data_IF_417306620358
#
_entry.id   IF_417306620358
#
_cell.length_a   1.000
_cell.length_b   1.000
_cell.length_c   1.000
_cell.angle_alpha   90.00
_cell.angle_beta   90.00
_cell.angle_gamma   90.00
#
_symmetry.space_group_name_H-M   'P 1'
#
loop_
_entity.id
_entity.type
_entity.pdbx_description
1 polymer ?
#
# COMPACT_ATOMS: atom_id res chain seq x y z
N UNK A 1 33.31 10.66 5.60
CA UNK A 1 32.16 11.69 4.44
C UNK A 1 31.15 11.71 4.11
N UNK A 2 30.07 12.30 4.25
CA UNK A 2 28.51 12.31 3.92
C UNK A 2 28.72 11.91 2.14
N UNK A 3 28.29 10.84 1.61
CA UNK A 3 28.73 11.35 -0.24
C UNK A 3 27.83 12.28 -0.54
N UNK A 4 28.35 13.19 -1.61
CA UNK A 4 27.40 14.31 -2.07
C UNK A 4 26.00 13.48 -2.41
N UNK A 5 25.26 14.56 -2.22
CA UNK A 5 23.88 13.90 -2.93
C UNK A 5 23.96 14.33 -4.15
N UNK A 6 24.52 14.52 -5.01
CA UNK A 6 24.84 14.29 -6.65
C UNK A 6 25.17 12.69 -6.97
N UNK A 7 25.58 11.69 -6.03
CA UNK A 7 26.14 10.92 -6.71
C UNK A 7 25.62 9.47 -5.84
N UNK A 8 23.99 9.88 -5.61
CA UNK A 8 23.54 9.10 -5.45
C UNK A 8 22.51 8.42 -6.54
N UNK A 9 22.88 6.62 -6.86
CA UNK A 9 22.02 6.32 -7.87
C UNK A 9 20.63 6.54 -8.02
N UNK A 10 20.08 6.89 -8.90
CA UNK A 10 18.40 7.20 -9.57
C UNK A 10 17.80 6.18 -10.21
N UNK A 11 16.64 5.74 -9.92
CA UNK A 11 16.01 4.27 -10.40
C UNK A 11 14.31 4.87 -10.03
N UNK A 12 13.82 4.20 -11.67
CA UNK A 12 12.17 4.18 -11.06
C UNK A 12 11.74 3.13 -10.36
N UNK A 13 10.58 3.46 -9.59
CA UNK A 13 10.02 1.74 -9.18
C UNK A 13 9.54 1.09 -10.33
N UNK A 14 8.98 -0.35 -10.29
CA UNK A 14 8.36 -1.08 -11.26
C UNK A 14 6.81 -0.82 -10.73
N UNK A 15 6.61 0.60 -11.53
CA UNK A 15 4.87 0.77 -11.53
C UNK A 15 4.12 -0.01 -12.13
N UNK A 16 4.60 -1.17 -12.70
CA UNK A 16 3.15 -2.26 -13.28
C UNK A 16 2.54 -2.81 -11.90
N UNK A 17 4.20 -3.39 -11.53
CA UNK A 17 4.59 -4.50 -10.16
C UNK A 17 3.62 -3.26 -8.89
N UNK A 18 3.65 -2.29 -8.59
CA UNK A 18 3.12 -1.39 -7.73
C UNK A 18 1.23 -1.61 -8.07
N UNK A 19 1.25 -1.07 -8.68
CA UNK A 19 -0.42 -1.12 -9.29
C UNK A 19 -1.34 -2.38 -9.15
N UNK A 20 -0.24 -3.68 -9.23
CA UNK A 20 -0.41 -4.64 -9.39
C UNK A 20 -0.64 -5.38 -7.91
N UNK A 21 -0.02 -4.79 -7.24
CA UNK A 21 0.08 -5.15 -5.71
C UNK A 21 -1.30 -4.53 -5.05
N UNK A 22 -1.59 -3.19 -5.29
CA UNK A 22 -2.22 -2.00 -4.65
C UNK A 22 -3.66 -2.49 -5.26
N UNK A 23 -4.02 -3.34 -6.52
CA UNK A 23 -4.93 -3.86 -6.87
C UNK A 23 -5.64 -5.29 -6.11
N UNK A 24 -4.46 -6.41 -6.43
CA UNK A 24 -4.59 -8.02 -6.11
C UNK A 24 -4.89 -7.64 -4.45
N UNK A 25 -4.08 -7.45 -3.92
CA UNK A 25 -3.65 -7.59 -2.27
C UNK A 25 -4.99 -6.92 -2.01
N UNK A 26 -5.51 -5.89 -1.58
CA UNK A 26 -6.84 -5.28 -0.91
C UNK A 26 -8.44 -6.56 -2.03
N UNK A 27 -8.31 -6.22 -3.21
CA UNK A 27 -9.71 -6.71 -3.71
C UNK A 27 -9.01 -8.40 -3.59
N UNK A 28 -8.37 -9.18 -3.39
CA UNK A 28 -8.08 -10.56 -3.12
C UNK A 28 -8.64 -10.88 -1.87
N UNK A 29 -8.48 -10.36 -1.06
CA UNK A 29 -8.81 -10.20 0.69
C UNK A 29 -10.30 -9.76 0.67
N UNK A 30 -10.96 -9.00 0.21
CA UNK A 30 -12.39 -8.33 -0.29
C UNK A 30 -12.91 -9.68 -0.79
N UNK A 31 -12.25 -10.50 -1.72
CA UNK A 31 -13.48 -11.70 -2.49
C UNK A 31 -13.26 -12.78 -1.54
N UNK A 32 -11.82 -12.95 -0.52
CA UNK A 32 -11.97 -13.96 0.27
C UNK A 32 -12.71 -13.88 1.38
N UNK A 33 -13.08 -12.13 2.06
CA UNK A 33 -13.75 -12.27 3.25
C UNK A 33 -15.09 -12.40 2.28
N UNK A 34 -15.59 -12.02 1.05
CA UNK A 34 -17.28 -11.85 0.54
C UNK A 34 -17.44 -13.50 0.68
N UNK A 35 -16.51 -14.77 0.25
CA UNK A 35 -16.60 -16.19 0.82
C UNK A 35 -17.20 -16.18 2.09
N UNK A 36 -15.88 -15.90 2.53
CA UNK A 36 -16.19 -16.34 4.02
C UNK A 36 -17.18 -16.45 5.05
N UNK A 37 -17.87 -14.32 4.72
CA UNK A 37 -19.00 -13.92 5.28
C UNK A 37 -19.88 -14.52 5.17
N UNK A 38 -20.14 -14.41 3.62
CA UNK A 38 -21.03 -14.86 2.83
C UNK A 38 -21.74 -16.42 2.75
N UNK A 39 -20.81 -17.01 3.05
CA UNK A 39 -21.27 -18.71 3.28
C UNK A 39 -21.53 -18.93 4.79
N UNK A 40 -20.42 -18.24 5.24
CA UNK A 40 -20.46 -18.54 6.92
C UNK A 40 -21.61 -17.77 7.92
N UNK A 41 -22.08 -16.44 7.67
CA UNK A 41 -22.88 -16.07 8.21
C UNK A 41 -24.05 -15.06 7.34
N UNK A 42 -23.60 -14.10 6.60
CA UNK A 42 -24.54 -13.43 5.77
C UNK A 42 -23.74 -12.61 4.54
N UNK A 43 -25.06 -12.60 3.75
CA UNK A 43 -24.47 -11.70 2.15
C UNK A 43 -23.91 -10.61 2.60
N UNK A 44 -24.89 -10.19 3.86
CA UNK A 44 -24.53 -8.60 4.15
C UNK A 44 -23.32 -8.73 4.70
N UNK A 45 -22.74 -9.48 5.43
CA UNK A 45 -21.09 -9.38 6.38
C UNK A 45 -20.54 -9.48 5.53
N UNK A 46 -20.59 -9.91 4.07
CA UNK A 46 -19.42 -10.81 2.82
C UNK A 46 -19.58 -9.56 2.16
N UNK A 47 -20.57 -9.02 2.01
CA UNK A 47 -20.21 -7.31 0.65
C UNK A 47 -19.66 -6.28 1.90
N UNK A 48 -19.35 -6.14 2.99
CA UNK A 48 -18.73 -5.48 3.25
C UNK A 48 -17.00 -5.39 3.51
N UNK A 49 -16.69 -6.49 3.23
CA UNK A 49 -15.15 -6.78 2.89
C UNK A 49 -14.87 -6.81 1.64
N UNK A 50 -15.92 -6.84 0.74
CA UNK A 50 -15.87 -5.95 -0.80
C UNK A 50 -15.56 -4.69 -0.96
N UNK A 51 -16.59 -4.25 0.00
CA UNK A 51 -16.54 -2.56 -0.04
C UNK A 51 -15.57 -2.06 0.91
N UNK A 52 -15.03 -2.57 1.67
CA UNK A 52 -13.70 -2.32 1.99
C UNK A 52 -12.77 -2.59 0.92
N UNK A 53 -12.36 -3.82 0.74
CA UNK A 53 -11.15 -3.49 -0.18
C UNK A 53 -11.10 -2.75 -1.42
N UNK A 54 -12.44 -2.67 -2.20
CA UNK A 54 -12.32 -1.62 -2.95
C UNK A 54 -12.31 -0.12 -2.75
N UNK A 55 -12.30 0.70 -1.22
CA UNK A 55 -12.11 1.47 -0.88
C UNK A 55 -10.63 1.80 -0.90
N UNK A 56 -9.95 0.70 -0.14
CA UNK A 56 -8.48 0.56 0.13
C UNK A 56 -7.83 0.62 -0.88
N UNK A 57 -8.03 -0.40 -2.19
CA UNK A 57 -7.45 -0.48 -3.46
C UNK A 57 -7.76 1.10 -3.84
N UNK A 58 -8.97 1.74 -3.90
CA UNK A 58 -8.70 3.53 -4.66
C UNK A 58 -7.89 4.04 -3.55
N UNK A 59 -7.97 4.16 -2.84
CA UNK A 59 -7.13 5.13 -1.99
C UNK A 59 -5.81 4.78 -2.13
N UNK A 60 -5.16 3.20 -2.20
CA UNK A 60 -3.94 2.80 -2.45
C UNK A 60 -3.35 3.33 -3.90
N UNK A 61 -4.11 3.02 -4.69
CA UNK A 61 -3.87 3.30 -6.22
C UNK A 61 -3.65 4.82 -6.18
N UNK A 62 -4.61 5.78 -5.94
CA UNK A 62 -4.78 7.78 -5.60
C UNK A 62 -3.22 7.70 -5.04
N UNK A 63 -2.54 7.04 -3.92
CA UNK A 63 -1.44 7.22 -3.53
C UNK A 63 -0.17 6.86 -4.09
N UNK A 64 -0.12 6.00 -4.66
CA UNK A 64 0.41 5.30 -5.66
C UNK A 64 1.05 6.26 -6.96
N UNK A 65 -0.28 6.52 -7.56
CA UNK A 65 -0.23 7.55 -9.09
C UNK A 65 0.36 9.43 -7.99
N UNK A 66 0.41 9.40 -6.91
CA UNK A 66 0.06 10.68 -6.48
C UNK A 66 2.11 10.71 -6.57
N UNK A 67 2.48 9.56 -5.89
CA UNK A 67 4.07 9.66 -5.67
C UNK A 67 4.78 9.64 -7.33
N UNK A 68 4.10 9.60 -8.24
CA UNK A 68 4.84 9.34 -9.69
C UNK A 68 5.84 7.89 -9.86
N UNK A 69 5.64 6.58 -9.39
CA UNK A 69 6.70 5.79 -9.71
C UNK A 69 7.31 5.52 -10.74
N UNK A 70 7.10 6.27 -11.84
CA UNK A 70 7.81 6.21 -13.41
C UNK A 70 8.90 6.98 -13.50
N UNK A 71 8.50 7.66 -12.61
CA UNK A 71 9.73 9.26 -12.36
C UNK A 71 11.38 8.63 -11.61
N UNK A 72 12.20 8.63 -12.28
CA UNK A 72 13.58 8.13 -11.54
C UNK A 72 13.85 9.21 -10.53
N UNK A 73 14.06 8.82 -9.39
CA UNK A 73 14.74 9.50 -8.13
C UNK A 73 15.19 8.78 -7.54
N UNK A 74 16.24 9.39 -6.25
CA UNK A 74 17.55 8.71 -5.41
C UNK A 74 16.94 8.04 -5.04
N UNK A 75 17.46 6.61 -3.96
CA UNK A 75 16.90 5.93 -2.93
C UNK A 75 16.39 6.48 -1.93
N UNK A 76 17.36 7.49 -1.31
CA UNK A 76 17.13 8.64 -0.46
C UNK A 76 15.22 9.52 -0.26
N UNK A 77 14.89 10.17 -1.43
CA UNK A 77 13.68 10.52 -2.09
C UNK A 77 12.60 9.47 -2.04
N UNK A 78 12.93 8.26 -2.95
CA UNK A 78 11.95 7.08 -2.42
C UNK A 78 12.26 6.43 -1.19
N UNK A 79 12.81 6.25 -0.27
CA UNK A 79 12.39 6.47 1.40
C UNK A 79 11.43 7.53 2.12
N UNK A 80 11.51 8.83 1.99
CA UNK A 80 11.14 10.00 1.92
C UNK A 80 9.22 9.19 1.60
N UNK A 81 9.42 9.36 0.06
CA UNK A 81 7.96 9.44 -0.92
C UNK A 81 7.36 7.96 0.23
N UNK A 82 8.01 7.11 0.47
CA UNK A 82 7.00 5.87 1.46
C UNK A 82 6.86 5.87 2.26
N UNK A 83 7.45 6.65 3.38
CA UNK A 83 6.58 7.29 4.18
C UNK A 83 5.54 8.26 3.80
N UNK A 84 5.09 9.62 3.69
CA UNK A 84 4.43 10.03 2.90
C UNK A 84 3.50 9.01 2.40
N UNK A 85 3.56 8.48 1.36
CA UNK A 85 2.85 7.57 0.92
C UNK A 85 2.04 6.56 2.06
N UNK A 86 2.77 6.06 2.81
CA UNK A 86 1.95 5.00 3.74
C UNK A 86 0.80 6.21 4.83
N UNK A 87 1.53 7.62 5.24
CA UNK A 87 0.82 8.45 5.67
C UNK A 87 -0.43 8.51 4.83
N UNK A 88 -0.88 8.96 3.77
CA UNK A 88 -1.81 9.61 2.97
C UNK A 88 -2.83 8.18 2.72
N UNK A 89 -2.32 7.31 2.83
CA UNK A 89 -3.24 5.81 2.73
C UNK A 89 -3.69 5.23 3.96
N UNK A 90 -3.32 5.76 4.76
CA UNK A 90 -3.65 5.64 6.58
C UNK A 90 -4.66 6.03 6.69
N UNK A 91 -3.95 7.73 6.27
CA UNK A 91 -5.12 9.05 6.82
C UNK A 91 -6.51 8.79 6.01
N UNK A 92 -6.44 8.51 4.33
CA UNK A 92 -7.38 8.84 3.83
C UNK A 92 -7.96 7.42 3.68
N UNK A 93 -7.58 6.23 3.98
CA UNK A 93 -8.60 5.08 4.44
C UNK A 93 -9.46 5.54 5.74
N UNK A 94 -8.82 5.54 6.69
CA UNK A 94 -9.53 6.08 8.11
C UNK A 94 -10.38 6.73 7.83
N UNK A 95 -10.34 7.71 7.03
CA UNK A 95 -11.41 9.47 6.53
C UNK A 95 -12.24 8.43 5.73
N UNK A 96 -11.92 8.16 5.01
CA UNK A 96 -13.27 6.99 4.23
C UNK A 96 -13.92 5.71 5.20
N UNK A 97 -13.49 5.18 5.64
CA UNK A 97 -13.86 4.46 6.80
C UNK A 97 -15.10 5.38 8.08
N UNK A 98 -14.84 6.26 8.91
CA UNK A 98 -15.46 6.94 9.67
C UNK A 98 -16.51 7.41 8.84
N UNK A 99 -16.44 8.27 7.53
CA UNK A 99 -17.22 9.10 6.38
C UNK A 99 -18.10 7.52 6.39
N UNK A 100 -18.22 6.79 5.88
CA UNK A 100 -19.34 5.19 5.80
C UNK A 100 -19.83 5.06 6.92
N UNK A 101 -18.94 4.96 7.84
CA UNK A 101 -19.79 4.68 9.22
C UNK A 101 -20.90 5.54 9.84
N UNK A 102 -20.03 6.86 9.90
CA UNK A 102 -21.63 7.92 9.86
C UNK A 102 -22.64 7.68 8.58
N UNK A 103 -22.62 7.37 7.61
CA UNK A 103 -23.04 7.20 6.15
C UNK A 103 -24.20 5.78 6.65
N UNK A 104 -23.80 4.52 6.61
CA UNK A 104 -25.04 3.68 6.62
C UNK A 104 -25.25 2.82 7.60
N UNK A 105 -24.78 3.53 8.77
CA UNK A 105 -25.13 2.84 10.19
C UNK A 105 -24.66 1.25 10.24
N UNK A 106 -23.34 0.31 10.19
CA UNK A 106 -23.06 -0.63 9.54
C UNK A 106 -22.58 -1.11 11.37
N UNK A 107 -22.34 -2.03 11.52
CA UNK A 107 -21.82 -3.29 12.56
C UNK A 107 -20.29 -2.34 12.62
N UNK A 108 -20.23 -1.66 13.64
CA UNK A 108 -18.98 -0.92 13.43
C UNK A 108 -17.68 -1.79 13.36
N UNK A 109 -17.54 -2.82 14.32
CA UNK A 109 -16.53 -4.47 14.76
C UNK A 109 -16.36 -4.80 13.04
N UNK A 110 -16.94 -4.90 12.62
CA UNK A 110 -17.03 -5.86 11.28
C UNK A 110 -16.50 -4.67 10.06
N UNK A 111 -16.91 -3.55 10.09
CA UNK A 111 -16.28 -2.79 9.29
C UNK A 111 -14.98 -2.40 9.20
N UNK A 112 -14.58 -2.32 10.98
CA UNK A 112 -13.31 -1.79 11.14
C UNK A 112 -12.42 -2.57 10.71
N UNK A 113 -12.73 -3.83 10.92
CA UNK A 113 -11.60 -5.04 10.68
C UNK A 113 -11.32 -5.38 9.58
N UNK A 114 -12.73 -5.50 8.60
CA UNK A 114 -12.62 -6.06 7.11
C UNK A 114 -11.94 -4.71 6.48
N UNK A 115 -11.85 -3.43 6.88
CA UNK A 115 -10.93 -2.42 6.80
C UNK A 115 -9.29 -2.55 6.61
N UNK A 116 -9.34 -2.78 8.01
CA UNK A 116 -8.06 -3.15 8.76
C UNK A 116 -6.83 -4.43 8.01
N UNK A 117 -7.83 -5.24 7.90
CA UNK A 117 -7.32 -6.12 7.51
C UNK A 117 -6.92 -6.16 5.65
N UNK A 118 -7.70 -5.72 4.78
CA UNK A 118 -7.64 -5.53 3.53
C UNK A 118 -6.61 -4.42 3.39
N UNK A 119 -5.98 -3.40 4.40
CA UNK A 119 -4.89 -2.80 4.09
C UNK A 119 -3.78 -2.85 4.44
N UNK A 120 -3.76 -4.20 5.38
CA UNK A 120 -2.32 -4.33 6.31
C UNK A 120 -1.75 -5.51 5.12
N UNK A 121 -2.95 -6.30 3.95
CA UNK A 121 -2.18 -7.30 3.69
C UNK A 121 -1.90 -6.29 2.01
N UNK A 122 -2.50 -5.37 2.28
CA UNK A 122 -2.27 -4.46 0.55
C UNK A 122 -0.65 -3.71 0.93
N UNK A 123 -0.92 -3.17 1.87
CA UNK A 123 0.63 -2.44 2.88
C UNK A 123 1.58 -3.62 2.38
N UNK A 124 1.63 -4.64 2.91
CA UNK A 124 2.58 -6.03 3.31
C UNK A 124 3.00 -6.31 1.53
N UNK A 125 1.95 -6.45 0.88
CA UNK A 125 2.52 -6.33 -0.62
C UNK A 125 3.47 -5.53 -1.13
N UNK A 126 2.76 -4.11 -1.18
CA UNK A 126 3.35 -3.02 -1.73
C UNK A 126 4.89 -3.10 -0.86
N UNK A 127 5.11 -3.66 0.14
CA UNK A 127 6.58 -2.98 1.30
C UNK A 127 6.95 -4.29 0.56
N UNK A 128 6.74 -5.59 -0.11
CA UNK A 128 7.53 -6.45 -0.40
C UNK A 128 7.82 -5.68 -2.03
N UNK A 129 7.37 -5.25 -2.76
CA UNK A 129 7.34 -4.85 -4.58
C UNK A 129 8.37 -3.62 -4.09
N UNK A 130 8.54 -2.60 -2.93
CA UNK A 130 9.34 -1.16 -3.00
C UNK A 130 10.77 -1.79 -2.44
N UNK A 131 10.74 -2.81 -1.60
CA UNK A 131 11.99 -3.00 -1.08
C UNK A 131 13.09 -3.68 -1.92
N UNK A 132 12.04 -4.74 -2.78
CA UNK A 132 13.08 -5.10 -4.19
C UNK A 132 13.86 -4.35 -4.93
N UNK A 133 13.40 -2.70 -5.05
CA UNK A 133 14.60 -2.33 -5.83
C UNK A 133 15.36 -1.48 -4.91
N UNK A 134 15.18 -1.33 -3.65
CA UNK A 134 16.06 -0.59 -3.16
C UNK A 134 16.90 -1.53 -2.27
N UNK A 135 16.82 -2.44 -2.05
CA UNK A 135 17.92 -3.49 -1.88
C UNK A 135 19.15 -3.90 -2.79
N UNK A 136 18.16 -3.76 -4.30
CA UNK A 136 19.51 -3.84 -5.35
C UNK A 136 20.00 -2.39 -5.45
N UNK A 137 19.82 -0.95 -5.25
CA UNK A 137 20.32 -0.15 -5.38
C UNK A 137 21.67 0.32 -4.45
N UNK A 138 21.09 -0.09 -2.68
CA UNK A 138 22.07 0.28 -1.99
C UNK A 138 22.92 -0.53 -1.82
N UNK A 139 22.86 -2.21 -1.64
CA UNK A 139 23.89 -2.92 -1.19
C UNK A 139 25.10 -2.97 -2.01
N UNK A 140 25.33 -2.78 -2.89
CA UNK A 140 26.21 -2.18 -4.23
C UNK A 140 27.59 -1.13 -3.99
N UNK A 141 26.51 -0.18 -3.10
CA UNK A 141 27.00 1.29 -2.88
C UNK A 141 28.00 0.77 -1.07
N UNK A 142 26.91 0.02 -0.62
CA UNK A 142 27.63 -0.41 1.01
C UNK A 142 29.02 -0.93 0.98
N UNK A 143 28.86 -2.22 -0.12
CA UNK A 143 30.13 -3.05 -0.68
C UNK A 143 31.10 -2.17 -1.00
N UNK A 144 31.18 -1.56 -2.03
CA UNK A 144 31.94 0.12 -2.43
C UNK A 144 32.77 0.24 -0.84
N UNK A 145 32.00 0.87 -0.24
CA UNK A 145 32.20 1.67 0.54
C UNK A 145 32.79 0.43 2.24
N UNK A 146 32.75 -0.53 1.78
CA UNK A 146 33.14 -1.41 3.01
C UNK A 146 34.95 -2.25 2.13
N UNK A 147 35.39 -1.77 0.82
CA UNK A 147 36.85 -2.16 0.19
C UNK A 147 37.49 -1.29 0.24
N UNK A 148 37.20 -0.06 0.91
CA UNK A 148 38.06 1.29 0.94
C UNK A 148 38.72 1.60 2.34
#
# INVERSE_FOLDING_TARGET
MNPSPANQPTFPLPTRSLLTASILGPLGTGVLWLLIGGVGYSLEAGLTGLWSALIVTAVGLAADLLIQPWKPRAAVAWMNLWILHSLVRIAGTICLVILLYFATSPDPATLLFSYLLCFLVGLTWETVVWTGPLRKAVLPAVREQEAE
#
